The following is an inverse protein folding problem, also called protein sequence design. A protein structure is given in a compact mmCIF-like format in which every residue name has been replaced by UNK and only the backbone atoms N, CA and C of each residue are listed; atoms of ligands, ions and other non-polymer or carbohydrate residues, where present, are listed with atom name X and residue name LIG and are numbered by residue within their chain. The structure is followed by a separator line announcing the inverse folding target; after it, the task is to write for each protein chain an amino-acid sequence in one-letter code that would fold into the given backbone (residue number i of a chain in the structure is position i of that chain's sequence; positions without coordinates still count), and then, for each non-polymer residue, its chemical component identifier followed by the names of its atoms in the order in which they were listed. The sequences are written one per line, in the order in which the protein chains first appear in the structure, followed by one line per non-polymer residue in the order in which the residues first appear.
data_IF_786806887284
#
_entry.id   IF_786806887284
#
_cell.length_a   1.000
_cell.length_b   1.000
_cell.length_c   1.000
_cell.angle_alpha   90.00
_cell.angle_beta   90.00
_cell.angle_gamma   90.00
#
_symmetry.space_group_name_H-M   'P 1'
#
loop_
_entity.id
_entity.type
_entity.pdbx_description
1 polymer ?
#
# COMPACT_ATOMS: atom_id res chain seq x y z
N UNK A 1 -27.31 8.10 -39.88
CA UNK A 1 -26.57 8.78 -39.60
C UNK A 1 -25.58 9.15 -40.21
N UNK A 2 -24.93 10.41 -40.58
CA UNK A 2 -24.03 10.34 -41.70
C UNK A 2 -22.86 10.37 -40.97
N UNK A 3 -21.63 9.18 -42.01
CA UNK A 3 -20.61 8.93 -41.71
C UNK A 3 -19.50 9.93 -41.00
N UNK A 4 -19.53 11.57 -41.04
CA UNK A 4 -19.31 12.08 -40.54
C UNK A 4 -19.35 11.95 -39.01
N UNK A 5 -20.47 12.10 -38.47
CA UNK A 5 -21.29 11.50 -37.05
C UNK A 5 -20.10 10.53 -36.81
N UNK A 6 -20.39 9.69 -37.60
CA UNK A 6 -19.24 7.94 -37.00
C UNK A 6 -18.05 8.34 -36.89
N UNK A 7 -17.00 8.96 -37.80
CA UNK A 7 -16.54 9.28 -37.51
C UNK A 7 -15.78 10.33 -36.18
N UNK A 8 -16.59 11.18 -35.92
CA UNK A 8 -16.38 11.90 -34.33
C UNK A 8 -16.72 11.18 -33.57
N UNK A 9 -18.00 10.25 -33.67
CA UNK A 9 -17.76 9.31 -32.34
C UNK A 9 -16.38 8.12 -31.68
N UNK A 10 -15.89 7.45 -33.15
CA UNK A 10 -15.13 6.76 -33.04
C UNK A 10 -13.77 7.62 -32.36
N UNK A 11 -13.86 8.78 -33.07
CA UNK A 11 -12.07 9.56 -32.75
C UNK A 11 -12.39 9.90 -31.12
N UNK A 12 -13.73 10.75 -30.53
CA UNK A 12 -13.77 10.94 -29.17
C UNK A 12 -13.49 9.95 -28.37
N UNK A 13 -14.17 8.45 -28.77
CA UNK A 13 -14.01 7.24 -27.99
C UNK A 13 -12.21 6.83 -28.18
N UNK A 14 -11.88 7.01 -29.00
CA UNK A 14 -10.34 7.18 -28.80
C UNK A 14 -9.48 7.70 -28.32
N UNK A 15 -9.97 9.17 -28.55
CA UNK A 15 -8.74 9.98 -27.80
C UNK A 15 -9.45 9.79 -26.04
N UNK A 16 -10.64 9.50 -25.04
CA UNK A 16 -10.99 8.97 -24.44
C UNK A 16 -9.98 7.78 -23.69
N UNK A 17 -10.15 7.22 -25.45
CA UNK A 17 -9.03 6.24 -24.07
C UNK A 17 -7.38 5.86 -24.15
N UNK A 18 -7.01 7.40 -24.45
CA UNK A 18 -5.97 7.70 -24.60
C UNK A 18 -5.59 8.42 -23.01
N UNK A 19 -6.96 8.99 -22.57
CA UNK A 19 -6.77 9.50 -21.10
C UNK A 19 -6.96 9.19 -20.18
N UNK A 20 -7.27 7.26 -20.38
CA UNK A 20 -7.55 6.51 -19.44
C UNK A 20 -5.83 6.64 -18.66
N UNK A 21 -6.09 6.67 -16.84
CA UNK A 21 -4.66 6.54 -16.40
C UNK A 21 -4.12 5.27 -16.48
N UNK A 22 -2.97 5.12 -16.68
CA UNK A 22 -2.73 3.86 -16.39
C UNK A 22 -2.39 3.22 -15.34
N UNK A 23 -3.07 2.32 -15.20
CA UNK A 23 -3.29 1.54 -13.65
C UNK A 23 -1.52 0.53 -13.56
N UNK A 24 -0.43 0.77 -13.56
CA UNK A 24 1.00 0.38 -13.02
C UNK A 24 0.14 -0.55 -11.31
N UNK A 25 0.16 -1.38 -11.82
CA UNK A 25 0.05 -2.35 -10.55
C UNK A 25 1.78 -2.92 -10.24
N UNK A 26 2.18 -2.26 -9.10
CA UNK A 26 3.11 -3.32 -8.28
C UNK A 26 3.12 -4.73 -8.50
N UNK A 27 4.51 -5.45 -8.60
CA UNK A 27 4.59 -6.64 -8.48
C UNK A 27 4.12 -6.97 -6.71
N UNK A 28 3.26 -7.75 -6.31
CA UNK A 28 2.96 -7.70 -4.67
C UNK A 28 4.35 -8.42 -4.28
N UNK A 29 4.64 -7.49 -2.61
CA UNK A 29 5.87 -8.06 -1.89
C UNK A 29 5.40 -8.89 -1.04
N UNK A 30 7.13 -8.66 -0.14
CA UNK A 30 6.82 -9.05 0.75
C UNK A 30 7.47 -7.88 1.99
N UNK A 31 7.39 -7.44 3.11
CA UNK A 31 7.70 -6.65 3.74
C UNK A 31 8.29 -7.89 5.36
N UNK A 32 9.23 -7.47 5.65
CA UNK A 32 10.41 -8.37 7.11
C UNK A 32 9.75 -7.74 7.73
N UNK A 33 9.45 -7.77 9.06
CA UNK A 33 8.94 -7.23 10.51
C UNK A 33 9.58 -8.14 11.27
N UNK A 34 11.20 -8.19 12.03
CA UNK A 34 11.76 -8.61 12.80
C UNK A 34 11.12 -8.47 14.25
N UNK A 35 11.06 -9.68 14.99
CA UNK A 35 10.47 -9.63 16.63
C UNK A 35 11.54 -10.42 17.35
N UNK A 36 12.15 -9.31 18.37
CA UNK A 36 12.50 -10.16 19.63
C UNK A 36 12.01 -9.43 20.87
N UNK A 37 13.14 -10.22 21.93
CA UNK A 37 12.95 -10.21 23.70
C UNK A 37 12.58 -8.58 23.45
N UNK A 38 12.60 -8.07 22.89
CA UNK A 38 13.16 -6.58 23.79
C UNK A 38 12.66 -5.32 22.58
N UNK A 39 11.87 -5.89 21.58
CA UNK A 39 11.45 -4.94 20.48
C UNK A 39 11.56 -5.42 19.46
N UNK A 40 10.53 -4.46 18.37
CA UNK A 40 9.64 -4.82 17.03
C UNK A 40 10.48 -4.23 16.29
N UNK A 41 11.18 -4.52 14.73
CA UNK A 41 12.25 -3.72 14.00
C UNK A 41 11.64 -3.54 12.69
N UNK A 42 11.05 -2.79 11.83
CA UNK A 42 10.89 -1.83 12.21
C UNK A 42 9.66 -1.46 13.42
N UNK A 43 9.19 -0.61 13.76
CA UNK A 43 7.99 -0.21 14.88
C UNK A 43 7.49 0.43 13.75
N UNK A 44 7.55 1.18 12.91
CA UNK A 44 7.04 1.33 11.83
C UNK A 44 7.04 0.51 10.60
N UNK A 45 6.27 -0.06 10.01
CA UNK A 45 6.25 -0.64 8.86
C UNK A 45 5.63 -0.02 7.53
N UNK A 46 5.94 0.71 6.63
CA UNK A 46 5.40 1.04 5.47
C UNK A 46 5.65 0.31 3.75
N UNK A 47 4.46 -0.02 3.22
CA UNK A 47 4.47 -0.52 2.06
C UNK A 47 2.77 -0.73 1.75
N UNK A 48 2.85 -1.13 -0.26
CA UNK A 48 1.90 -1.24 -1.01
C UNK A 48 0.57 -2.04 -0.49
N UNK A 49 -0.38 -1.34 -1.27
CA UNK A 49 -1.69 -1.73 -0.53
C UNK A 49 -1.29 -3.77 -1.59
N UNK A 50 -1.77 -4.66 -1.00
CA UNK A 50 -1.54 -6.16 -2.06
C UNK A 50 0.00 -6.58 -1.11
N UNK A 51 0.70 -5.77 -1.05
CA UNK A 51 1.78 -6.47 -0.25
C UNK A 51 1.36 -7.44 1.15
N UNK A 52 2.27 -8.45 1.48
CA UNK A 52 2.23 -8.92 2.68
C UNK A 52 3.05 -8.33 3.94
N UNK A 53 2.84 -8.33 4.99
CA UNK A 53 3.59 -8.50 5.81
C UNK A 53 3.83 -9.87 6.40
N UNK A 54 5.09 -10.01 6.94
CA UNK A 54 5.68 -10.72 7.36
C UNK A 54 6.65 -10.95 8.97
N UNK A 55 5.65 -10.92 9.69
CA UNK A 55 6.82 -10.96 11.42
C UNK A 55 7.63 -12.30 11.36
N UNK A 56 8.90 -12.31 11.67
CA UNK A 56 9.48 -13.15 11.94
C UNK A 56 10.24 -12.84 13.48
N UNK A 57 10.15 -13.92 14.15
CA UNK A 57 10.71 -14.39 15.63
C UNK A 57 11.86 -14.55 15.33
N UNK A 58 12.78 -13.77 16.00
CA UNK A 58 14.26 -14.14 16.12
C UNK A 58 14.75 -13.86 17.18
N UNK A 59 13.96 -13.96 18.55
CA UNK A 59 14.55 -13.84 19.70
C UNK A 59 15.70 -14.93 20.72
N UNK A 60 16.17 -14.34 21.77
CA UNK A 60 17.27 -15.01 21.88
C UNK A 60 16.96 -16.64 22.98
N UNK A 61 15.42 -15.17 23.79
CA UNK A 61 15.04 -16.33 25.15
C UNK A 61 13.92 -17.48 24.76
N UNK A 62 14.44 -18.53 24.90
CA UNK A 62 13.62 -19.78 24.47
C UNK A 62 12.05 -19.55 24.98
N UNK A 63 12.60 -18.92 26.46
CA UNK A 63 11.07 -18.57 27.44
C UNK A 63 10.42 -17.61 27.34
N UNK A 64 10.63 -16.76 25.72
CA UNK A 64 9.88 -15.41 25.64
C UNK A 64 8.98 -15.71 24.49
N UNK A 65 7.87 -16.00 24.52
CA UNK A 65 7.07 -15.99 23.32
C UNK A 65 6.05 -14.61 22.72
N UNK A 66 5.74 -14.85 21.67
CA UNK A 66 5.61 -13.55 21.13
C UNK A 66 4.20 -13.53 20.28
N UNK A 67 3.19 -12.76 20.58
CA UNK A 67 1.88 -12.82 19.71
C UNK A 67 1.25 -11.41 19.17
N UNK A 68 1.48 -11.68 17.91
CA UNK A 68 0.74 -10.77 16.82
C UNK A 68 -0.35 -10.58 16.72
N UNK A 69 -1.28 -9.47 17.50
CA UNK A 69 -2.77 -9.47 17.16
C UNK A 69 -2.88 -7.66 17.13
N UNK A 70 -4.14 -7.61 16.16
CA UNK A 70 -4.71 -6.24 15.85
C UNK A 70 -6.01 -6.70 16.49
N UNK A 71 -7.12 -5.94 16.71
CA UNK A 71 -8.49 -6.04 17.03
C UNK A 71 -8.85 -4.52 16.30
N UNK A 72 -9.20 -4.74 15.18
CA UNK A 72 -10.41 -3.70 14.31
C UNK A 72 -11.26 -3.16 14.89
N UNK A 73 -12.14 -3.92 15.23
CA UNK A 73 -13.44 -3.17 16.18
C UNK A 73 -13.57 -2.93 17.64
N UNK A 74 -12.05 -3.03 17.99
CA UNK A 74 -11.46 -2.59 19.60
C UNK A 74 -12.49 -3.33 20.38
N UNK A 75 -12.93 -4.54 20.41
CA UNK A 75 -13.85 -5.54 21.34
C UNK A 75 -13.14 -6.30 22.08
N UNK A 76 -11.91 -6.00 21.98
CA UNK A 76 -10.59 -6.89 23.04
C UNK A 76 -10.52 -8.03 22.58
N UNK A 77 -11.29 -8.54 22.16
CA UNK A 77 -11.15 -10.12 21.12
C UNK A 77 -10.28 -9.83 19.82
N UNK A 78 -9.50 -10.94 19.53
CA UNK A 78 -9.08 -10.92 18.23
C UNK A 78 -9.64 -12.01 16.94
N UNK A 79 -10.65 -12.13 17.23
CA UNK A 79 -11.35 -13.14 16.65
C UNK A 79 -12.37 -12.77 15.26
N UNK A 80 -12.62 -11.20 14.78
CA UNK A 80 -13.62 -10.85 14.20
C UNK A 80 -13.16 -10.76 12.65
N UNK A 81 -13.60 -10.35 11.46
CA UNK A 81 -13.34 -10.51 10.59
C UNK A 81 -12.02 -9.81 10.11
N UNK A 82 -11.74 -8.09 10.97
CA UNK A 82 -11.15 -7.22 10.35
C UNK A 82 -10.00 -7.50 11.58
N UNK A 83 -9.61 -8.77 12.35
CA UNK A 83 -8.74 -8.98 13.50
C UNK A 83 -8.12 -9.43 12.39
N UNK A 84 -6.35 -9.74 13.89
CA UNK A 84 -5.45 -10.98 13.32
C UNK A 84 -4.95 -11.32 14.58
N UNK A 85 -4.57 -12.69 14.68
CA UNK A 85 -3.81 -13.36 15.75
C UNK A 85 -2.78 -14.32 15.00
N UNK A 86 -1.71 -13.99 15.31
CA UNK A 86 -0.44 -15.10 14.96
C UNK A 86 -0.65 -16.31 16.02
N UNK A 87 -1.36 -16.51 17.03
CA UNK A 87 -1.18 -17.50 18.03
C UNK A 87 -0.01 -17.20 18.35
N UNK A 88 0.91 -18.41 19.23
CA UNK A 88 1.80 -18.42 19.67
C UNK A 88 3.22 -18.27 18.88
N UNK A 89 4.18 -17.37 18.46
CA UNK A 89 5.28 -17.35 18.06
C UNK A 89 6.49 -17.55 18.78
N UNK A 90 7.05 -18.91 18.43
CA UNK A 90 8.72 -19.25 19.25
C UNK A 90 9.86 -18.42 18.52
N UNK A 91 10.92 -18.48 19.15
CA UNK A 91 12.34 -18.23 17.94
C UNK A 91 12.64 -19.26 16.93
N UNK A 92 12.64 -20.36 18.00
CA UNK A 92 12.93 -21.82 16.86
C UNK A 92 12.04 -22.52 17.45
N UNK A 93 11.69 -24.15 16.25
CA UNK A 93 10.92 -25.07 16.50
C UNK A 93 11.66 -26.37 16.35
N UNK A 94 11.82 -27.61 16.93
CA UNK A 94 12.36 -28.75 17.02
C UNK A 94 12.13 -29.41 15.98
N UNK A 95 13.14 -30.04 15.62
CA UNK A 95 13.08 -30.63 14.25
C UNK A 95 13.51 -32.35 14.50
N UNK A 96 12.68 -32.89 13.30
CA UNK A 96 13.78 -34.25 13.75
C UNK A 96 14.66 -34.16 12.86
N UNK A 97 16.05 -34.50 13.43
CA UNK A 97 17.39 -35.08 12.80
C UNK A 97 17.30 -35.70 11.57
N UNK A 98 16.68 -36.85 11.37
CA UNK A 98 16.56 -37.65 10.20
C UNK A 98 16.01 -37.25 8.77
N UNK A 99 14.90 -36.23 8.97
CA UNK A 99 13.80 -35.83 7.68
C UNK A 99 14.33 -34.54 7.76
N UNK A 100 14.39 -33.38 8.63
CA UNK A 100 14.33 -32.00 9.17
C UNK A 100 13.00 -31.51 9.29
N UNK A 101 11.59 -32.52 9.46
CA UNK A 101 10.48 -31.92 9.55
C UNK A 101 10.71 -31.32 11.01
N UNK A 102 9.37 -30.37 11.23
CA UNK A 102 8.87 -30.01 12.60
C UNK A 102 8.82 -31.33 13.57
N UNK A 103 9.02 -31.63 14.94
CA UNK A 103 8.23 -32.13 15.61
C UNK A 103 7.18 -31.86 15.85
N UNK A 104 6.57 -30.45 16.19
CA UNK A 104 5.36 -29.82 16.69
C UNK A 104 5.11 -29.02 14.98
N UNK A 105 3.80 -29.37 14.70
CA UNK A 105 3.36 -29.04 13.35
C UNK A 105 2.36 -27.63 14.11
N UNK A 106 2.25 -27.06 15.50
CA UNK A 106 1.80 -26.24 15.88
C UNK A 106 3.07 -24.83 16.12
N UNK A 107 4.08 -25.14 16.28
CA UNK A 107 4.92 -24.96 16.63
C UNK A 107 5.27 -23.60 15.04
N UNK A 108 5.16 -22.70 15.50
CA UNK A 108 5.48 -20.94 14.45
C UNK A 108 6.59 -20.22 14.81
N UNK A 109 7.17 -20.29 13.88
CA UNK A 109 8.50 -18.78 13.77
C UNK A 109 8.28 -17.20 13.55
N UNK A 110 6.86 -17.98 12.61
CA UNK A 110 6.79 -16.47 11.93
C UNK A 110 5.10 -16.33 11.61
N UNK A 111 4.95 -15.06 11.15
CA UNK A 111 3.43 -15.10 10.74
C UNK A 111 3.32 -14.24 9.44
N UNK A 112 1.98 -14.63 8.97
CA UNK A 112 1.83 -13.21 7.68
C UNK A 112 0.37 -13.08 7.48
N UNK A 113 0.30 -12.01 7.41
CA UNK A 113 -1.10 -10.79 6.51
C UNK A 113 -0.70 -10.17 5.48
N UNK A 114 -1.82 -10.34 4.90
CA UNK A 114 -2.00 -9.64 2.93
C UNK A 114 -2.92 -8.79 3.40
N UNK A 115 -2.26 -7.62 2.95
CA UNK A 115 -3.06 -6.58 2.68
C UNK A 115 -4.22 -6.35 1.56
N UNK A 116 -4.81 -7.48 1.73
CA UNK A 116 -5.78 -6.98 0.30
C UNK A 116 -6.83 -6.07 0.39
N UNK A 117 -7.94 -7.17 0.27
CA UNK A 117 -9.65 -6.62 0.34
C UNK A 117 -10.27 -6.99 1.70
N UNK A 118 -9.51 -7.51 2.71
CA UNK A 118 -9.69 -7.64 4.00
C UNK A 118 -9.28 -6.81 4.81
N UNK A 119 -7.90 -5.91 4.22
CA UNK A 119 -6.87 -5.15 5.07
C UNK A 119 -6.57 -4.24 4.25
N UNK A 120 -7.38 -2.86 3.79
CA UNK A 120 -7.23 -2.10 2.62
C UNK A 120 -6.30 -1.00 2.87
N UNK A 121 -5.80 -0.47 2.41
CA UNK A 121 -4.83 0.89 2.80
C UNK A 121 -5.67 1.67 3.86
N UNK A 122 -4.31 2.57 4.76
CA UNK A 122 -4.61 2.75 6.01
C UNK A 122 -3.51 2.63 7.12
N UNK A 123 -3.55 2.97 7.74
CA UNK A 123 -3.09 2.80 9.48
C UNK A 123 -3.41 1.77 10.52
N UNK A 124 -2.89 0.79 10.84
CA UNK A 124 -3.19 -0.62 11.48
C UNK A 124 -1.82 -0.35 12.65
N UNK A 125 -2.52 0.16 14.06
CA UNK A 125 -1.91 -0.36 15.06
C UNK A 125 -2.06 -1.42 15.82
N UNK A 126 -1.09 -2.24 15.69
CA UNK A 126 -0.88 -3.26 16.20
C UNK A 126 -0.56 -3.75 17.31
N UNK A 127 -0.77 -4.79 18.21
CA UNK A 127 0.18 -5.08 19.55
C UNK A 127 1.20 -6.37 19.22
N UNK A 128 2.04 -6.84 19.92
CA UNK A 128 2.78 -7.79 20.30
C UNK A 128 2.33 -8.30 21.78
N UNK A 129 1.99 -9.47 22.22
CA UNK A 129 2.18 -9.45 23.32
C UNK A 129 2.95 -11.10 24.02
N UNK A 130 3.56 -10.16 24.77
CA UNK A 130 5.09 -11.07 25.17
C UNK A 130 4.05 -11.95 26.50
N UNK A 131 4.96 -13.48 26.00
CA UNK A 131 4.34 -14.67 27.69
C UNK A 131 4.65 -14.08 28.67
N UNK A 132 5.40 -13.04 28.84
CA UNK A 132 6.06 -12.90 30.42
C UNK A 132 4.77 -11.63 30.85
N UNK A 133 3.73 -11.18 29.84
CA UNK A 133 2.71 -10.11 30.07
C UNK A 133 3.51 -8.78 29.46
N UNK A 134 4.59 -8.77 29.04
CA UNK A 134 4.83 -7.44 28.51
C UNK A 134 4.18 -6.89 27.32
N UNK A 135 3.83 -5.63 26.61
CA UNK A 135 3.10 -5.30 25.40
C UNK A 135 3.99 -4.45 24.78
N UNK A 136 4.49 -4.94 23.55
CA UNK A 136 4.69 -3.63 22.70
C UNK A 136 4.18 -3.66 21.66
N UNK A 137 3.99 -2.20 20.92
CA UNK A 137 3.28 -1.45 20.09
C UNK A 137 4.12 -1.69 18.77
N UNK A 138 3.32 -1.50 17.78
CA UNK A 138 3.77 -1.17 16.37
C UNK A 138 2.93 -0.82 15.72
N UNK A 139 3.30 -0.14 13.94
CA UNK A 139 2.71 0.46 13.52
C UNK A 139 2.67 0.09 11.76
N UNK A 140 1.74 -0.24 11.35
CA UNK A 140 1.54 -0.72 9.80
C UNK A 140 1.06 0.47 8.92
N UNK A 141 1.94 1.16 7.83
CA UNK A 141 1.01 1.77 7.03
C UNK A 141 1.35 1.24 5.52
N UNK A 142 -0.25 1.57 5.02
CA UNK A 142 -0.03 0.68 4.10
C UNK A 142 -1.08 1.77 3.06
N UNK A 143 0.00 2.14 2.27
CA UNK A 143 -0.24 3.16 1.03
C UNK A 143 -1.02 2.35 0.01
N UNK A 144 -2.14 3.20 -0.88
CA UNK A 144 -2.28 2.88 -2.12
C UNK A 144 -1.49 2.13 -3.56
N UNK A 145 -1.77 1.30 -4.15
CA UNK A 145 -1.08 0.69 -5.23
C UNK A 145 -2.05 1.82 -6.43
N UNK A 146 -0.92 2.88 -6.82
CA UNK A 146 -1.05 3.90 -7.15
C UNK A 146 0.67 4.07 -8.18
N UNK A 147 0.13 3.83 -9.59
CA UNK A 147 1.72 3.89 -9.74
C UNK A 147 1.93 5.71 -10.06
N UNK A 148 3.21 5.92 -9.14
CA UNK A 148 3.63 6.76 -8.77
C UNK A 148 5.25 6.65 -8.77
N UNK A 149 6.00 7.04 -9.73
CA UNK A 149 6.98 7.01 -10.23
C UNK A 149 8.01 7.65 -9.15
N UNK A 150 9.03 6.75 -8.80
CA UNK A 150 9.62 6.95 -7.75
C UNK A 150 9.15 7.35 -6.43
N UNK A 151 8.83 5.93 -5.74
CA UNK A 151 9.05 5.38 -4.45
C UNK A 151 9.76 4.75 -3.94
N UNK A 152 11.04 5.30 -3.57
CA UNK A 152 12.15 4.32 -2.69
C UNK A 152 11.93 3.49 -2.23
N UNK A 153 12.23 2.12 -2.19
CA UNK A 153 12.28 0.95 -1.43
C UNK A 153 13.84 0.99 -0.56
N UNK A 154 13.59 1.27 0.48
CA UNK A 154 14.21 1.42 1.50
C UNK A 154 14.37 2.01 2.93
N UNK A 155 14.71 1.38 4.01
CA UNK A 155 15.20 2.29 5.14
C UNK A 155 15.46 3.77 5.36
N UNK A 156 14.92 4.98 5.14
CA UNK A 156 14.97 6.03 5.42
C UNK A 156 14.59 6.96 6.80
N UNK A 157 15.14 6.83 7.73
CA UNK A 157 14.56 7.49 8.87
C UNK A 157 14.53 8.96 8.17
N UNK A 158 13.32 9.83 8.50
CA UNK A 158 14.01 11.05 7.87
C UNK A 158 14.80 11.54 8.84
N UNK A 159 15.46 12.78 8.59
CA UNK A 159 16.82 13.24 9.26
C UNK A 159 15.53 14.84 9.78
N UNK A 160 15.94 15.37 10.76
CA UNK A 160 15.14 16.31 11.71
C UNK A 160 15.15 17.35 10.66
N UNK A 161 13.99 18.07 10.46
CA UNK A 161 13.28 19.03 9.90
C UNK A 161 14.21 20.58 10.04
N UNK A 162 14.75 20.86 8.86
CA UNK A 162 15.35 22.59 8.95
C UNK A 162 14.22 23.19 7.97
N UNK A 163 13.44 23.68 9.09
CA UNK A 163 12.57 24.82 8.21
C UNK A 163 13.08 25.54 7.31
N UNK A 164 12.88 25.72 6.20
CA UNK A 164 13.28 27.47 5.13
C UNK A 164 11.68 27.11 4.29
N UNK A 165 11.89 28.50 3.94
CA UNK A 165 10.61 29.45 3.98
C UNK A 165 9.96 28.65 2.39
N UNK A 166 8.92 28.85 1.84
CA UNK A 166 8.06 28.48 1.14
C UNK A 166 8.23 29.52 0.20
N UNK A 167 8.56 29.43 -0.93
CA UNK A 167 8.39 30.35 -2.69
C UNK A 167 8.04 29.89 -3.31
N UNK A 168 7.27 30.49 -4.02
CA UNK A 168 6.33 30.09 -4.90
C UNK A 168 6.97 29.70 -6.24
N UNK A 169 6.26 28.91 -6.80
CA UNK A 169 7.13 28.29 -8.23
C UNK A 169 6.40 27.61 -8.55
N UNK A 170 5.07 27.83 -9.29
CA UNK A 170 4.17 26.69 -9.78
C UNK A 170 4.80 26.96 -11.43
N UNK A 171 5.58 26.20 -12.19
CA UNK A 171 6.01 26.42 -13.51
C UNK A 171 4.87 26.72 -14.49
N UNK A 172 4.98 28.25 -15.00
CA UNK A 172 4.06 28.84 -15.80
C UNK A 172 3.56 28.36 -17.11
N UNK A 173 4.13 27.30 -17.42
CA UNK A 173 4.07 26.17 -18.71
C UNK A 173 2.89 25.74 -18.74
N UNK A 174 2.32 25.31 -17.28
CA UNK A 174 0.82 24.25 -17.15
C UNK A 174 -0.24 25.62 -17.40
N UNK A 175 -0.17 26.81 -17.01
CA UNK A 175 -0.91 28.33 -17.76
C UNK A 175 -1.04 28.38 -19.01
N UNK A 176 -0.24 28.26 -19.74
CA UNK A 176 0.30 28.37 -21.52
C UNK A 176 -0.38 27.29 -21.90
N UNK A 177 0.19 25.92 -21.59
CA UNK A 177 -0.75 24.49 -22.12
C UNK A 177 -2.36 24.65 -21.93
N UNK A 178 -2.74 25.22 -20.83
CA UNK A 178 -4.28 25.50 -20.60
C UNK A 178 -4.73 26.75 -21.41
N UNK A 179 -4.50 27.88 -21.75
CA UNK A 179 -4.66 28.59 -22.95
C UNK A 179 -4.60 28.16 -24.53
N UNK A 180 -3.65 27.48 -24.66
CA UNK A 180 -3.61 27.45 -25.76
C UNK A 180 -4.64 25.84 -26.40
N UNK A 181 -5.32 25.43 -25.42
CA UNK A 181 -6.29 24.49 -25.46
C UNK A 181 -7.39 24.98 -25.64
N UNK A 182 -7.71 26.22 -25.11
CA UNK A 182 -9.07 26.76 -25.01
C UNK A 182 -9.44 27.54 -26.31
N UNK A 183 -8.44 27.70 -26.75
CA UNK A 183 -8.33 28.70 -28.09
C UNK A 183 -8.51 27.70 -28.86
N UNK A 184 -8.13 26.21 -29.03
CA UNK A 184 -8.28 25.42 -30.13
C UNK A 184 -9.61 25.10 -30.41
N UNK A 185 -10.55 24.77 -28.52
CA UNK A 185 -11.57 24.37 -28.99
C UNK A 185 -12.59 25.23 -29.16
N UNK A 186 -12.69 26.52 -29.10
CA UNK A 186 -13.35 27.53 -29.59
C UNK A 186 -13.37 27.61 -31.02
N UNK A 187 -12.39 27.95 -31.88
CA UNK A 187 -12.05 27.48 -33.04
C UNK A 187 -12.45 26.55 -34.13
N UNK A 188 -12.56 25.33 -33.12
CA UNK A 188 -13.16 24.16 -33.34
C UNK A 188 -14.78 24.18 -33.84
N UNK A 189 -15.27 24.63 -32.39
CA UNK A 189 -16.50 24.83 -32.00
C UNK A 189 -17.22 26.17 -33.08
N UNK A 190 -16.43 27.46 -33.61
CA UNK A 190 -17.44 28.04 -34.26
C UNK A 190 -17.23 27.76 -36.39
N UNK A 191 -15.68 26.80 -36.44
CA UNK A 191 -16.10 26.04 -37.75
C UNK A 191 -17.06 25.48 -37.71
N UNK A 192 -17.66 24.14 -36.44
CA UNK A 192 -18.63 23.30 -36.83
C UNK A 192 -20.17 24.23 -36.88
N UNK A 193 -20.11 25.64 -36.28
CA UNK A 193 -21.41 26.26 -36.52
C UNK A 193 -21.83 26.59 -37.85
N UNK A 194 -20.34 26.67 -38.54
CA UNK A 194 -20.42 27.70 -40.10
C UNK A 194 -20.74 26.53 -41.33
N UNK A 195 -20.60 25.11 -40.64
CA UNK A 195 -20.81 24.00 -41.74
C UNK A 195 -22.25 23.64 -41.28
N UNK A 196 -23.10 24.16 -40.87
CA UNK A 196 -24.36 23.62 -40.86
C UNK A 196 -25.21 24.32 -42.27
N UNK A 197 -25.62 23.74 -43.35
CA UNK A 197 -26.27 24.36 -44.42
C UNK A 197 -27.79 24.71 -44.12
N UNK A 198 -27.91 25.94 -44.21
CA UNK A 198 -29.24 26.60 -43.94
C UNK A 198 -30.18 25.97 -45.10
N UNK A 199 -31.15 25.91 -44.67
CA UNK A 199 -32.79 24.86 -44.85
C UNK A 199 -33.48 26.06 -46.01
#
# INVERSE_FOLDING_TARGET
MSQVRIAIAVLLVLVLALVLPSAEAHDAGTFSIIVRDDGIVPETASFQYNDTALWIDVGEDDNLTHRIVYDGDGDGLYNGTYDWDSGTLQNECEVDEENGTKLDEECQTSFRVIFNSTFGTGTYYYQDLLSDGGILNATIVVNPDVGAGHIAAGFQQPPPEESTPEEEGRPSWLLAVAGLSAAGAALLGYLVLQGQPKS
#
